data_IF_521553130369
#
_entry.id   IF_521553130369
#
_cell.length_a   1.000
_cell.length_b   1.000
_cell.length_c   1.000
_cell.angle_alpha   90.00
_cell.angle_beta   90.00
_cell.angle_gamma   90.00
#
_symmetry.space_group_name_H-M   'P 1'
#
loop_
_entity.id
_entity.type
_entity.pdbx_description
1 polymer ?
#
# COMPACT_ATOMS: atom_id res chain seq x y z
N UNK A 1 11.03 -0.14 44.64
CA UNK A 1 11.18 -1.49 45.36
C UNK A 1 10.68 -2.41 44.21
N UNK A 2 11.73 -3.65 44.51
CA UNK A 2 11.44 -4.96 43.53
C UNK A 2 11.18 -6.29 44.54
N UNK A 3 10.04 -6.79 44.00
CA UNK A 3 9.57 -7.71 44.47
C UNK A 3 9.69 -9.16 43.71
N UNK A 4 9.19 -10.22 43.76
CA UNK A 4 9.30 -11.33 42.69
C UNK A 4 9.00 -11.34 41.62
N UNK A 5 7.94 -10.47 41.80
CA UNK A 5 7.12 -10.37 40.28
C UNK A 5 7.22 -9.28 39.71
N UNK A 6 7.06 -8.06 40.30
CA UNK A 6 6.99 -6.24 40.28
C UNK A 6 7.76 -5.34 40.40
N UNK A 7 8.05 -4.40 40.01
CA UNK A 7 8.81 -3.36 39.78
C UNK A 7 8.09 -2.42 40.53
N UNK A 8 8.04 -1.71 42.15
CA UNK A 8 6.74 -1.05 42.55
C UNK A 8 7.68 0.35 43.19
N UNK A 9 7.20 1.77 42.64
CA UNK A 9 7.47 3.04 42.25
C UNK A 9 6.64 3.58 43.24
N UNK A 10 7.20 4.32 44.09
CA UNK A 10 6.82 5.42 45.01
C UNK A 10 7.22 6.68 44.12
N UNK A 11 6.40 7.43 43.76
CA UNK A 11 6.46 9.21 42.99
C UNK A 11 6.51 10.06 44.54
N UNK A 12 6.93 11.09 43.85
CA UNK A 12 7.72 11.88 45.00
C UNK A 12 5.97 12.68 45.28
N UNK A 13 5.11 12.62 44.96
CA UNK A 13 3.44 13.11 45.23
C UNK A 13 2.72 12.28 46.04
N UNK A 14 3.68 11.18 46.27
CA UNK A 14 3.17 9.73 46.90
C UNK A 14 2.37 9.08 46.54
N UNK A 15 1.80 9.21 44.87
CA UNK A 15 1.87 7.96 43.51
C UNK A 15 2.70 6.82 43.74
N UNK A 16 1.55 5.88 43.59
CA UNK A 16 2.39 4.72 43.92
C UNK A 16 1.90 3.38 42.57
N UNK A 17 3.04 3.03 41.48
CA UNK A 17 3.34 2.56 40.28
C UNK A 17 3.40 1.11 40.95
N UNK A 18 3.31 -0.11 40.10
CA UNK A 18 3.47 -2.04 39.99
C UNK A 18 3.30 -1.86 38.81
N UNK A 19 4.46 -2.06 38.19
CA UNK A 19 4.94 -2.59 36.91
C UNK A 19 5.57 -4.15 36.97
N UNK A 20 4.57 -5.65 36.26
CA UNK A 20 4.62 -6.56 36.20
C UNK A 20 5.70 -6.99 35.34
N UNK A 21 6.68 -7.61 36.10
CA UNK A 21 7.53 -8.27 35.02
C UNK A 21 7.22 -9.24 33.68
N UNK A 22 5.51 -9.60 33.90
CA UNK A 22 5.18 -10.30 32.72
C UNK A 22 4.35 -9.19 31.58
N UNK A 23 4.03 -8.29 31.96
CA UNK A 23 3.72 -7.08 31.19
C UNK A 23 5.29 -6.41 30.58
N UNK A 24 6.02 -6.08 31.11
CA UNK A 24 7.32 -5.81 31.01
C UNK A 24 7.61 -7.33 29.47
N UNK A 25 7.81 -8.26 29.61
CA UNK A 25 8.21 -9.05 28.81
C UNK A 25 7.06 -9.42 27.63
N UNK A 26 5.84 -9.22 27.51
CA UNK A 26 5.31 -8.59 26.78
C UNK A 26 4.95 -8.09 25.75
N UNK A 27 5.87 -6.76 26.18
CA UNK A 27 6.62 -5.30 25.57
C UNK A 27 8.03 -6.46 24.16
N UNK A 28 7.80 -7.24 24.55
CA UNK A 28 8.74 -8.12 23.54
C UNK A 28 8.65 -8.64 22.23
N UNK A 29 6.95 -8.75 22.75
CA UNK A 29 6.30 -9.48 21.37
C UNK A 29 6.07 -8.48 20.61
N UNK A 30 6.25 -8.92 19.48
CA UNK A 30 6.23 -7.92 18.32
C UNK A 30 4.62 -7.83 17.90
N UNK A 31 3.82 -6.96 17.75
CA UNK A 31 2.86 -6.14 17.73
C UNK A 31 2.13 -6.44 16.46
N UNK A 32 2.98 -6.81 15.38
CA UNK A 32 3.03 -7.26 13.59
C UNK A 32 3.62 -8.09 12.93
N UNK A 33 3.32 -8.84 12.30
CA UNK A 33 4.26 -9.81 11.48
C UNK A 33 5.18 -9.11 10.98
N UNK A 34 6.40 -9.99 10.69
CA UNK A 34 7.78 -9.17 10.38
C UNK A 34 7.26 -9.41 8.61
N UNK A 35 8.02 -8.82 8.03
CA UNK A 35 7.87 -8.11 6.53
C UNK A 35 8.58 -8.89 5.86
N UNK A 36 8.12 -10.07 4.66
CA UNK A 36 9.01 -10.71 3.42
C UNK A 36 9.06 -10.16 2.08
N UNK A 37 10.17 -9.47 1.79
CA UNK A 37 10.40 -9.02 0.87
C UNK A 37 10.36 -10.11 -0.23
N UNK A 38 9.66 -9.49 -1.63
CA UNK A 38 9.49 -10.47 -2.90
C UNK A 38 10.17 -9.63 -4.09
N UNK A 39 10.59 -10.16 -5.30
CA UNK A 39 10.39 -9.90 -6.71
C UNK A 39 10.14 -10.54 -7.50
N UNK A 40 10.23 -10.55 -8.51
CA UNK A 40 9.37 -11.35 -9.77
C UNK A 40 9.25 -12.80 -9.60
N UNK A 41 7.78 -13.04 -10.43
CA UNK A 41 7.67 -14.29 -10.53
C UNK A 41 6.64 -14.82 -8.88
N UNK A 42 6.71 -13.27 -7.79
CA UNK A 42 5.60 -13.94 -6.56
C UNK A 42 4.41 -13.69 -7.02
N UNK A 43 3.12 -14.22 -6.73
CA UNK A 43 1.66 -14.58 -6.94
C UNK A 43 1.35 -14.57 -5.85
N UNK A 44 0.47 -13.28 -5.65
CA UNK A 44 -0.63 -12.91 -4.41
C UNK A 44 -1.24 -14.41 -4.21
N UNK A 45 -1.25 -15.00 -2.78
CA UNK A 45 -2.21 -15.22 -2.28
C UNK A 45 -3.31 -15.12 -1.97
N UNK A 46 -4.78 -16.26 -2.54
CA UNK A 46 -6.14 -16.16 -2.88
C UNK A 46 -6.65 -16.27 -1.61
N UNK A 47 -7.69 -15.65 -1.33
CA UNK A 47 -8.22 -16.16 -0.52
C UNK A 47 -10.05 -16.05 -0.87
N UNK A 48 -11.11 -16.78 -0.41
CA UNK A 48 -12.26 -16.42 -0.49
C UNK A 48 -13.11 -15.56 -0.15
N UNK A 49 -14.18 -14.62 -0.72
CA UNK A 49 -14.78 -13.59 -0.12
C UNK A 49 -15.24 -14.36 0.97
N UNK A 50 -16.46 -15.04 1.00
CA UNK A 50 -16.88 -15.38 2.26
C UNK A 50 -16.35 -15.97 3.64
N UNK A 51 -14.99 -16.57 3.00
CA UNK A 51 -14.33 -17.30 4.25
C UNK A 51 -13.90 -15.51 4.79
N UNK A 52 -13.18 -14.77 3.51
CA UNK A 52 -12.78 -13.71 4.39
C UNK A 52 -13.67 -13.24 5.43
N UNK A 53 -15.19 -12.44 4.75
CA UNK A 53 -15.45 -11.96 5.59
C UNK A 53 -16.37 -12.54 7.04
N UNK A 54 -16.42 -13.50 6.93
CA UNK A 54 -17.35 -14.66 7.33
C UNK A 54 -16.37 -15.90 9.23
N UNK A 55 -15.09 -15.69 8.42
CA UNK A 55 -14.43 -16.83 9.50
C UNK A 55 -13.04 -16.08 10.24
N UNK A 56 -13.21 -16.10 10.87
CA UNK A 56 -11.88 -15.51 11.92
C UNK A 56 -10.74 -15.88 11.75
N UNK A 57 -10.52 -17.28 11.35
CA UNK A 57 -9.67 -17.81 11.30
C UNK A 57 -8.96 -17.52 9.77
N UNK A 58 -9.58 -17.58 8.94
CA UNK A 58 -9.15 -16.87 7.37
C UNK A 58 -8.89 -15.61 7.17
N UNK A 59 -9.71 -14.71 7.98
CA UNK A 59 -9.85 -13.36 7.97
C UNK A 59 -8.25 -13.21 8.77
N UNK A 60 -7.32 -13.84 9.78
CA UNK A 60 -6.36 -13.80 10.81
C UNK A 60 -5.13 -14.13 9.55
N UNK A 61 -5.15 -15.16 8.90
CA UNK A 61 -4.45 -15.52 8.01
C UNK A 61 -4.14 -14.60 6.43
N UNK A 62 -5.59 -14.15 6.33
CA UNK A 62 -5.63 -13.14 5.24
C UNK A 62 -4.96 -11.95 5.38
N UNK A 63 -5.72 -11.48 6.66
CA UNK A 63 -4.54 -9.68 7.10
C UNK A 63 -3.24 -10.37 7.50
N UNK A 64 -2.76 -11.29 7.87
CA UNK A 64 -1.33 -11.44 8.29
C UNK A 64 -0.73 -11.92 7.32
N UNK A 65 -1.25 -12.50 6.24
CA UNK A 65 -0.10 -12.61 4.97
C UNK A 65 -0.35 -11.02 4.10
N UNK A 66 -1.10 -10.36 4.36
CA UNK A 66 -1.22 -8.73 3.86
C UNK A 66 0.05 -7.84 4.89
N UNK A 67 -0.16 -8.19 5.52
CA UNK A 67 0.89 -7.15 6.37
C UNK A 67 2.62 -7.65 5.64
N UNK A 68 2.78 -9.29 6.09
CA UNK A 68 3.69 -9.99 5.16
C UNK A 68 4.06 -9.40 3.78
N UNK A 69 3.45 -9.46 2.77
CA UNK A 69 3.49 -9.29 1.55
C UNK A 69 3.01 -7.67 1.08
N UNK A 70 2.20 -7.47 1.84
CA UNK A 70 2.04 -6.06 1.12
C UNK A 70 0.96 -6.39 0.13
N UNK A 71 0.61 -7.33 -0.07
CA UNK A 71 -0.48 -7.91 -1.13
C UNK A 71 -1.18 -9.11 -1.46
N UNK A 72 -2.43 -9.25 -1.05
CA UNK A 72 -3.27 -10.10 -1.22
C UNK A 72 -4.23 -10.34 -2.49
N UNK A 73 -4.81 -11.57 -2.91
CA UNK A 73 -6.32 -11.28 -3.44
C UNK A 73 -7.17 -11.82 -3.27
N UNK A 74 -8.07 -11.66 -2.71
CA UNK A 74 -9.59 -11.74 -2.37
C UNK A 74 -10.72 -12.27 -3.73
N UNK A 75 -11.19 -13.43 -3.83
CA UNK A 75 -11.94 -14.04 -5.37
C UNK A 75 -13.36 -14.53 -4.88
N UNK A 76 -14.04 -14.70 -5.55
CA UNK A 76 -15.23 -14.96 -5.79
C UNK A 76 -15.91 -13.83 -5.19
N UNK A 77 -15.67 -12.46 -5.17
CA UNK A 77 -16.81 -11.63 -4.69
C UNK A 77 -17.72 -11.15 -6.11
N UNK A 78 -18.78 -10.61 -4.81
CA UNK A 78 -20.00 -10.28 -5.95
C UNK A 78 -19.70 -9.51 -6.82
N UNK A 79 -19.64 -9.71 -8.17
CA UNK A 79 -19.64 -8.71 -9.60
C UNK A 79 -20.64 -7.93 -9.58
N UNK A 80 -21.42 -6.84 -8.08
CA UNK A 80 -22.31 -5.86 -8.60
C UNK A 80 -21.41 -4.52 -7.62
N UNK A 81 -22.00 -3.40 -8.43
CA UNK A 81 -20.92 -1.91 -7.78
C UNK A 81 -20.84 -1.66 -6.41
N UNK A 82 -20.60 -1.30 -6.01
CA UNK A 82 -19.95 -0.63 -4.49
C UNK A 82 -19.74 -1.88 -3.43
N UNK A 83 -19.68 -3.34 -4.25
CA UNK A 83 -19.28 -4.27 -3.52
C UNK A 83 -18.14 -4.21 -2.18
N UNK A 84 -17.10 -3.32 -2.42
CA UNK A 84 -16.53 -2.63 -1.91
C UNK A 84 -16.66 -2.11 -0.48
N UNK A 85 -17.80 -1.75 -0.21
CA UNK A 85 -18.38 -1.15 1.15
C UNK A 85 -18.17 -2.71 1.95
N UNK A 86 -19.01 -3.89 1.24
CA UNK A 86 -19.07 -4.85 2.14
C UNK A 86 -17.38 -5.44 3.01
N UNK A 87 -16.50 -5.01 2.81
CA UNK A 87 -15.13 -5.23 3.30
C UNK A 87 -14.55 -4.77 4.96
N UNK A 88 -15.66 -3.39 4.91
CA UNK A 88 -15.71 -2.55 5.72
C UNK A 88 -15.64 -3.01 7.42
N UNK A 89 -16.19 -4.43 7.47
CA UNK A 89 -16.26 -4.83 8.77
C UNK A 89 -14.34 -5.21 8.81
N UNK A 90 -13.97 -5.98 8.19
CA UNK A 90 -12.66 -6.71 8.02
C UNK A 90 -11.31 -5.60 7.79
N UNK A 91 -11.52 -4.56 7.06
CA UNK A 91 -10.83 -3.54 6.53
C UNK A 91 -10.63 -2.19 7.25
N UNK A 92 -11.71 -1.87 8.23
CA UNK A 92 -12.16 -0.33 8.33
C UNK A 92 -13.00 0.27 7.57
N UNK A 93 -13.30 1.64 8.01
CA UNK A 93 -13.64 2.35 7.32
C UNK A 93 -12.95 2.72 5.97
N UNK A 94 -13.81 2.72 4.82
CA UNK A 94 -13.37 3.70 3.37
C UNK A 94 -12.90 5.03 3.74
N UNK A 95 -11.70 5.02 3.45
CA UNK A 95 -10.96 6.66 3.21
C UNK A 95 -11.44 7.58 2.17
N UNK A 96 -12.01 8.31 2.52
CA UNK A 96 -12.39 9.17 0.97
C UNK A 96 -11.60 10.09 0.98
N UNK A 97 -11.26 9.60 -0.14
CA UNK A 97 -9.86 10.92 -1.16
C UNK A 97 -10.61 11.76 -1.56
N UNK A 98 -9.83 12.72 -2.93
CA UNK A 98 -10.91 13.91 -3.55
C UNK A 98 -11.63 12.98 -4.78
N UNK A 99 -11.81 12.07 -4.96
CA UNK A 99 -12.65 11.50 -5.65
C UNK A 99 -13.68 10.76 -5.19
N UNK A 100 -14.46 10.13 -6.13
CA UNK A 100 -15.59 9.60 -5.50
C UNK A 100 -14.91 8.17 -4.70
N UNK A 101 -15.85 7.72 -3.85
CA UNK A 101 -15.46 7.06 -2.36
C UNK A 101 -15.05 5.68 -3.16
N UNK A 102 -15.98 5.22 -4.24
CA UNK A 102 -15.61 3.84 -4.90
C UNK A 102 -15.73 4.51 -6.56
N UNK A 103 -14.12 4.87 -6.78
CA UNK A 103 -14.70 5.02 -8.26
C UNK A 103 -14.62 3.92 -9.35
N UNK A 104 -14.96 4.77 -10.05
CA UNK A 104 -15.38 3.35 -11.74
C UNK A 104 -14.10 3.51 -12.67
N UNK A 105 -13.57 2.91 -12.84
CA UNK A 105 -12.46 2.45 -13.69
C UNK A 105 -13.07 1.49 -14.60
N UNK A 106 -13.37 2.44 -16.20
CA UNK A 106 -13.97 1.76 -17.25
C UNK A 106 -13.71 2.59 -18.63
N UNK A 107 -13.38 1.69 -19.81
CA UNK A 107 -13.13 2.46 -20.99
C UNK A 107 -14.43 3.33 -21.30
N UNK A 108 -15.75 2.69 -20.66
CA UNK A 108 -16.93 3.43 -21.50
C UNK A 108 -17.36 4.75 -20.80
N UNK A 109 -16.34 5.15 -19.04
CA UNK A 109 -16.69 6.33 -18.94
C UNK A 109 -15.47 7.63 -19.27
N UNK A 110 -16.18 8.90 -18.74
CA UNK A 110 -15.19 9.97 -18.73
C UNK A 110 -13.65 9.72 -18.52
N UNK A 111 -12.72 10.23 -19.83
CA UNK A 111 -11.23 10.16 -19.75
C UNK A 111 -10.70 11.34 -19.29
N UNK A 112 -10.18 10.95 -17.90
CA UNK A 112 -9.59 12.09 -17.38
C UNK A 112 -7.97 11.91 -16.92
N UNK A 113 -8.11 10.05 -16.82
CA UNK A 113 -6.36 10.01 -16.84
C UNK A 113 -6.43 8.76 -17.76
N UNK A 114 -4.92 8.14 -17.95
CA UNK A 114 -4.92 6.98 -18.59
C UNK A 114 -5.15 5.40 -18.16
N UNK A 115 -5.36 5.41 -16.85
CA UNK A 115 -6.28 4.69 -16.22
C UNK A 115 -7.50 4.12 -17.23
N UNK A 116 -8.41 5.18 -17.59
CA UNK A 116 -9.22 4.96 -18.84
C UNK A 116 -9.41 4.44 -20.19
N UNK A 117 -7.83 4.38 -20.28
CA UNK A 117 -7.44 4.00 -21.81
C UNK A 117 -7.05 2.19 -21.88
N UNK A 118 -6.57 1.87 -23.04
CA UNK A 118 -6.43 0.52 -23.25
C UNK A 118 -4.66 0.59 -23.28
N UNK A 119 -4.26 1.75 -22.90
CA UNK A 119 -2.59 1.76 -23.11
C UNK A 119 -2.16 1.07 -21.59
N UNK A 120 -0.98 0.66 -21.61
CA UNK A 120 -0.01 0.55 -20.50
C UNK A 120 -0.35 1.13 -19.24
N UNK A 121 -0.37 0.97 -18.20
CA UNK A 121 -0.30 1.98 -16.82
C UNK A 121 0.84 1.38 -16.23
N UNK A 122 1.95 2.11 -16.31
CA UNK A 122 3.40 1.96 -15.52
C UNK A 122 3.15 1.36 -13.85
N UNK A 123 4.12 0.68 -13.16
CA UNK A 123 3.76 0.89 -11.97
C UNK A 123 4.20 2.03 -11.48
N UNK A 124 2.80 2.24 -10.37
CA UNK A 124 2.88 3.65 -9.20
C UNK A 124 2.11 3.76 -8.29
N UNK A 125 2.49 4.58 -7.44
CA UNK A 125 1.33 4.52 -6.10
C UNK A 125 0.47 5.85 -6.54
N UNK A 126 -0.85 5.85 -6.20
CA UNK A 126 -1.69 6.77 -5.94
C UNK A 126 -1.56 7.27 -5.04
N UNK A 127 -2.40 9.14 -5.49
CA UNK A 127 -2.39 9.75 -4.75
C UNK A 127 -0.96 10.31 -3.76
N UNK A 128 -0.39 10.22 -4.74
CA UNK A 128 1.31 11.10 -4.16
C UNK A 128 1.83 12.43 -3.73
N UNK A 129 0.19 13.23 -4.33
CA UNK A 129 -0.16 14.35 -3.71
C UNK A 129 -0.65 14.94 -2.12
N UNK A 130 -0.98 13.65 -1.44
CA UNK A 130 -1.57 14.03 -0.36
C UNK A 130 -0.30 13.79 0.86
N UNK A 131 -0.25 14.64 1.71
CA UNK A 131 0.97 14.73 2.99
C UNK A 131 0.64 13.12 3.84
N UNK A 132 -0.27 12.36 3.48
CA UNK A 132 -0.29 11.19 3.84
C UNK A 132 -1.54 10.22 2.80
N UNK A 133 -0.51 9.58 1.64
CA UNK A 133 -1.57 8.52 0.75
C UNK A 133 -2.16 7.93 1.76
N UNK A 134 -3.57 7.32 1.32
CA UNK A 134 -4.12 6.48 1.77
C UNK A 134 -2.88 4.84 1.72
N UNK A 135 -3.10 4.07 2.90
CA UNK A 135 -2.31 3.39 2.65
C UNK A 135 -2.77 1.82 1.84
N UNK A 136 -4.08 1.67 1.72
CA UNK A 136 -4.43 0.67 1.22
C UNK A 136 -5.25 0.85 0.51
N UNK A 137 -5.13 -0.23 -1.03
CA UNK A 137 -6.34 -0.02 -2.30
C UNK A 137 -6.37 -1.24 -2.28
N UNK A 138 -7.90 -1.51 -2.79
CA UNK A 138 -8.66 -2.32 -3.07
C UNK A 138 -9.04 -2.33 -4.30
N UNK A 139 -8.69 -3.02 -5.11
CA UNK A 139 -9.07 -2.97 -6.82
C UNK A 139 -10.02 -4.29 -7.27
N UNK A 140 -11.40 -4.06 -7.21
CA UNK A 140 -11.93 -5.07 -7.49
C UNK A 140 -12.14 -5.04 -9.29
N UNK A 141 -12.59 -6.26 -9.71
CA UNK A 141 -12.93 -6.56 -11.11
C UNK A 141 -13.80 -7.16 -11.31
N UNK A 142 -14.91 -6.30 -11.38
CA UNK A 142 -16.35 -6.55 -12.17
C UNK A 142 -16.58 -7.39 -12.88
N UNK A 143 -15.93 -7.15 -14.03
CA UNK A 143 -15.86 -7.42 -15.42
C UNK A 143 -14.66 -7.37 -16.41
N UNK A 144 -14.16 -8.38 -16.84
CA UNK A 144 -13.20 -8.71 -17.69
C UNK A 144 -13.32 -9.53 -18.67
N UNK A 145 -13.22 -8.93 -19.71
CA UNK A 145 -13.90 -9.62 -20.96
C UNK A 145 -12.91 -8.94 -22.15
N UNK A 146 -11.83 -8.61 -22.03
CA UNK A 146 -10.71 -7.91 -22.73
C UNK A 146 -9.25 -9.58 -22.54
N UNK A 147 -8.87 -9.29 -24.12
CA UNK A 147 -7.92 -9.77 -24.43
C UNK A 147 -6.35 -9.00 -23.43
N UNK A 148 -5.37 -9.50 -22.81
CA UNK A 148 -4.13 -8.99 -22.41
C UNK A 148 -4.68 -8.08 -20.69
N UNK A 149 -3.93 -6.87 -20.44
CA UNK A 149 -4.27 -6.29 -19.42
C UNK A 149 -4.11 -7.28 -18.09
N UNK A 150 -3.01 -7.85 -18.03
CA UNK A 150 -2.29 -8.06 -16.74
C UNK A 150 -2.16 -7.24 -15.83
N UNK A 151 -2.89 -7.52 -14.45
CA UNK A 151 -2.02 -6.39 -13.10
C UNK A 151 -0.47 -6.93 -13.18
N UNK A 152 -0.04 -5.70 -12.56
CA UNK A 152 1.52 -5.91 -12.38
C UNK A 152 1.52 -5.16 -11.08
N UNK A 153 2.38 -6.13 -10.25
CA UNK A 153 2.76 -5.74 -8.92
C UNK A 153 4.14 -5.58 -8.59
N UNK A 154 4.85 -4.24 -8.00
CA UNK A 154 6.19 -4.55 -7.54
C UNK A 154 6.39 -4.11 -5.97
N UNK A 155 7.34 -5.51 -4.96
CA UNK A 155 7.74 -4.61 -4.23
C UNK A 155 8.81 -3.54 -4.13
N UNK A 156 8.13 -2.38 -3.40
CA UNK A 156 8.95 -1.07 -3.49
C UNK A 156 10.24 -1.55 -2.47
N UNK A 157 9.83 -2.12 -0.99
CA UNK A 157 10.55 -2.23 -0.60
C UNK A 157 12.05 -3.23 -0.61
N UNK A 158 11.77 -4.17 -1.69
CA UNK A 158 13.00 -4.99 -2.22
C UNK A 158 13.37 -4.07 -3.47
N UNK A 159 12.99 -3.49 -4.01
CA UNK A 159 13.92 -2.31 -4.88
C UNK A 159 14.61 -1.04 -4.28
N UNK A 160 14.05 -0.63 -3.31
CA UNK A 160 14.91 -0.08 -2.14
C UNK A 160 16.01 -0.08 -1.62
N UNK A 161 15.70 -1.55 -0.94
CA UNK A 161 16.74 -2.38 -0.64
C UNK A 161 17.73 -2.75 -1.24
N UNK A 162 17.79 -3.23 -2.29
CA UNK A 162 18.79 -3.54 -3.70
C UNK A 162 18.98 -1.92 -3.67
N UNK A 163 18.73 -1.10 -3.85
CA UNK A 163 19.37 0.87 -4.43
C UNK A 163 19.99 0.75 -2.81
N UNK A 164 19.70 0.66 -1.60
CA UNK A 164 20.61 0.80 -0.52
C UNK A 164 21.49 0.35 -0.57
N UNK A 165 21.64 -0.82 -1.00
CA UNK A 165 22.88 -1.93 -0.63
C UNK A 165 23.69 -1.81 -1.95
N UNK A 166 23.72 -1.41 -3.41
CA UNK A 166 23.88 -1.23 -4.30
C UNK A 166 24.85 0.56 -4.30
N UNK A 167 23.39 1.62 -3.76
CA UNK A 167 23.59 3.15 -3.84
C UNK A 167 23.26 3.65 -2.96
N UNK A 168 23.79 3.81 -1.44
CA UNK A 168 23.20 4.45 -0.14
C UNK A 168 23.20 5.73 -0.66
N UNK A 169 23.92 6.19 -1.26
CA UNK A 169 24.07 7.63 -1.76
C UNK A 169 23.11 8.48 -2.50
N UNK A 170 21.91 7.47 -3.29
CA UNK A 170 21.03 7.23 -3.59
C UNK A 170 19.80 7.12 -2.98
N UNK A 171 19.97 6.17 -2.01
CA UNK A 171 18.95 6.39 -1.37
C UNK A 171 18.29 7.20 -0.08
N UNK A 172 19.92 7.91 0.12
CA UNK A 172 19.71 9.36 1.05
C UNK A 172 19.31 10.19 0.75
N UNK A 173 20.15 10.05 -0.91
CA UNK A 173 19.28 11.57 -1.45
C UNK A 173 17.52 11.57 -1.48
N UNK A 174 16.93 10.41 -2.53
CA UNK A 174 15.81 9.92 -2.70
C UNK A 174 15.05 10.11 -1.22
N UNK A 175 15.19 10.08 0.13
CA UNK A 175 14.86 10.13 1.27
C UNK A 175 14.77 11.24 2.14
N UNK A 176 15.44 12.33 1.73
CA UNK A 176 15.78 13.46 2.34
C UNK A 176 15.11 14.67 0.91
N UNK A 177 15.75 14.53 -0.15
CA UNK A 177 15.23 15.32 -1.26
C UNK A 177 13.42 15.56 -1.37
N UNK A 178 12.75 16.65 -0.62
CA UNK A 178 11.47 17.01 -1.16
C UNK A 178 10.88 17.57 -2.51
N UNK A 179 10.35 16.42 -3.27
CA UNK A 179 9.61 16.29 -4.63
C UNK A 179 7.91 16.78 -4.38
N UNK A 180 7.85 17.96 -5.09
CA UNK A 180 6.43 18.08 -5.30
C UNK A 180 5.44 17.30 -5.89
N UNK A 181 4.63 16.81 -5.27
CA UNK A 181 3.30 16.31 -6.28
C UNK A 181 2.09 17.31 -6.26
N UNK A 182 1.34 17.14 -7.36
CA UNK A 182 0.09 17.81 -7.24
C UNK A 182 -0.94 16.57 -8.31
N UNK A 183 -1.99 16.82 -7.79
CA UNK A 183 -3.36 16.49 -8.49
C UNK A 183 -3.94 17.67 -8.23
N UNK A 184 -5.07 17.82 -9.51
CA UNK A 184 -6.37 18.94 -9.67
C UNK A 184 -7.21 18.78 -11.05
N UNK A 185 -8.38 19.22 -10.69
CA UNK A 185 -9.17 19.25 -11.49
C UNK A 185 -10.00 20.84 -11.67
N UNK A 186 -11.22 21.11 -12.13
CA UNK A 186 -12.03 22.09 -11.84
C UNK A 186 -12.60 22.36 -10.55
N UNK A 187 -12.44 21.29 -9.75
CA UNK A 187 -13.27 21.71 -8.31
C UNK A 187 -12.31 21.00 -7.31
N UNK A 188 -10.88 20.29 -7.67
CA UNK A 188 -10.60 19.91 -6.62
C UNK A 188 -9.13 19.96 -6.76
N UNK A 189 -8.03 20.29 -5.65
CA UNK A 189 -6.87 20.28 -5.83
C UNK A 189 -6.04 19.84 -4.22
N UNK A 190 -4.87 19.20 -4.69
CA UNK A 190 -4.32 18.26 -3.67
C UNK A 190 -2.40 18.68 -4.18
N UNK A 191 -1.89 18.74 -2.89
CA UNK A 191 -0.26 19.19 -3.25
C UNK A 191 0.42 18.58 -2.00
N UNK A 192 1.62 18.17 -1.82
CA UNK A 192 2.33 17.56 -1.16
C UNK A 192 3.91 17.87 -1.57
N UNK A 193 4.92 18.16 -0.81
CA UNK A 193 6.35 18.53 -1.17
C UNK A 193 6.80 17.40 -0.37
N UNK A 194 7.11 16.49 -0.67
CA UNK A 194 7.90 15.08 0.26
C UNK A 194 8.61 14.32 -0.12
N UNK A 195 9.61 13.65 -0.06
CA UNK A 195 10.78 12.65 -0.62
C UNK A 195 9.44 11.70 -0.88
N UNK A 196 10.04 10.83 -1.58
CA UNK A 196 9.89 9.49 -2.36
C UNK A 196 10.02 8.55 -1.21
N UNK A 197 11.27 8.42 -0.45
CA UNK A 197 11.54 7.51 0.76
C UNK A 197 10.98 8.08 1.57
N UNK A 198 10.05 7.80 2.45
CA UNK A 198 9.54 8.44 3.87
C UNK A 198 10.23 7.05 5.07
N UNK A 199 11.05 7.76 5.74
CA UNK A 199 11.61 6.89 7.24
C UNK A 199 10.74 7.04 8.23
N UNK A 200 10.79 6.58 9.83
CA UNK A 200 10.32 7.01 10.54
C UNK A 200 11.21 6.90 11.76
N UNK A 201 11.44 7.22 13.12
CA UNK A 201 12.41 7.49 13.86
C UNK A 201 13.76 6.21 14.15
N UNK A 202 12.97 5.31 13.61
CA UNK A 202 13.71 4.12 13.32
C UNK A 202 15.22 3.79 11.74
N UNK A 203 14.93 5.40 11.60
CA UNK A 203 15.51 4.48 9.73
C UNK A 203 14.78 3.47 9.06
N UNK A 204 13.46 3.01 9.33
CA UNK A 204 13.24 2.23 8.79
C UNK A 204 12.00 2.92 7.69
N UNK A 205 11.71 1.81 6.50
CA UNK A 205 11.19 2.53 5.65
C UNK A 205 9.42 2.39 5.86
N UNK A 206 8.77 3.32 5.96
CA UNK A 206 7.66 3.46 6.53
C UNK A 206 6.66 4.17 5.32
N UNK A 207 6.90 4.51 4.16
CA UNK A 207 6.33 4.86 2.89
C UNK A 207 7.32 4.93 2.11
N UNK A 208 6.70 4.56 0.62
CA UNK A 208 7.17 4.87 -0.97
C UNK A 208 6.60 5.54 -1.73
N UNK A 209 6.60 6.37 -2.45
CA UNK A 209 5.82 7.12 -2.78
C UNK A 209 6.40 7.63 -4.20
N UNK A 210 6.10 6.73 -5.59
CA UNK A 210 6.44 6.83 -6.69
C UNK A 210 5.46 7.36 -7.28
N UNK A 211 5.09 8.17 -8.08
CA UNK A 211 4.19 8.52 -8.91
C UNK A 211 4.46 9.65 -9.91
N UNK A 212 5.14 9.36 -11.04
CA UNK A 212 5.60 10.06 -11.98
C UNK A 212 4.31 10.72 -12.77
N UNK A 213 3.39 10.64 -12.71
CA UNK A 213 2.23 11.34 -12.94
C UNK A 213 1.87 12.37 -12.71
N UNK A 214 2.01 12.57 -11.14
CA UNK A 214 1.95 13.70 -10.38
C UNK A 214 3.19 14.34 -10.15
N UNK A 215 4.21 14.24 -9.84
CA UNK A 215 5.33 14.82 -10.17
C UNK A 215 5.34 15.85 -10.85
N UNK A 216 5.97 16.63 -10.29
CA UNK A 216 5.75 19.11 -10.87
C UNK A 216 7.22 18.44 -10.98
N UNK A 217 6.83 20.09 -11.90
CA UNK A 217 8.08 20.96 -12.16
C UNK A 217 9.67 20.81 -10.41
N UNK A 218 10.60 20.62 -10.56
CA UNK A 218 11.37 21.05 -9.02
C UNK A 218 12.59 21.92 -9.86
N UNK A 219 12.66 23.01 -9.44
CA UNK A 219 13.19 24.34 -9.48
C UNK A 219 14.99 23.90 -9.83
N UNK A 220 15.99 23.83 -10.48
CA UNK A 220 17.14 23.63 -11.14
C UNK A 220 18.05 24.08 -10.17
N UNK A 221 17.69 25.40 -9.24
CA UNK A 221 18.54 25.74 -8.83
C UNK A 221 18.25 25.53 -6.42
N UNK A 222 17.52 24.44 -6.90
CA UNK A 222 17.89 23.47 -5.59
C UNK A 222 18.62 22.97 -5.23
N UNK A 223 19.29 22.92 -4.23
CA UNK A 223 20.75 21.96 -3.78
C UNK A 223 20.57 20.74 -4.17
N UNK A 224 21.19 19.81 -4.71
CA UNK A 224 21.11 18.48 -4.49
C UNK A 224 20.52 18.18 -5.81
N UNK A 225 19.74 18.99 -6.66
CA UNK A 225 18.96 18.48 -7.85
C UNK A 225 19.34 17.83 -8.95
N UNK A 226 20.70 17.45 -9.12
CA UNK A 226 21.46 16.72 -10.24
C UNK A 226 21.63 15.09 -9.16
N UNK A 227 21.82 15.06 -8.42
CA UNK A 227 21.88 13.67 -7.76
C UNK A 227 20.58 13.54 -7.53
N UNK A 228 19.47 14.02 -7.21
CA UNK A 228 18.26 13.84 -7.22
C UNK A 228 17.87 12.91 -8.15
N UNK A 229 17.73 13.50 -9.64
CA UNK A 229 17.54 13.06 -10.97
C UNK A 229 18.61 11.85 -11.22
N UNK A 230 19.83 11.95 -10.93
CA UNK A 230 20.86 10.93 -11.11
C UNK A 230 20.01 9.23 -10.17
N UNK A 231 19.54 9.41 -9.09
CA UNK A 231 19.52 8.49 -7.93
C UNK A 231 17.69 8.13 -8.77
N UNK A 232 16.87 9.25 -8.97
CA UNK A 232 15.19 9.02 -9.66
C UNK A 232 15.54 8.04 -10.78
N UNK A 233 16.30 8.51 -11.71
CA UNK A 233 16.36 7.53 -13.06
C UNK A 233 16.82 6.31 -12.77
N UNK A 234 18.08 5.86 -11.95
CA UNK A 234 18.32 4.47 -11.31
C UNK A 234 17.13 3.62 -10.33
N UNK A 235 16.55 4.39 -10.03
CA UNK A 235 15.09 4.25 -9.50
C UNK A 235 14.40 3.65 -10.03
N UNK A 236 13.60 4.39 -11.20
CA UNK A 236 13.22 4.22 -12.76
C UNK A 236 13.67 3.04 -13.30
N UNK A 237 15.03 3.10 -13.70
CA UNK A 237 15.66 1.26 -14.04
C UNK A 237 15.29 0.76 -13.73
N UNK A 238 15.41 0.21 -12.12
CA UNK A 238 14.69 -0.81 -11.31
C UNK A 238 13.56 -1.05 -11.23
N UNK A 239 12.64 -0.56 -10.84
CA UNK A 239 10.95 -0.33 -11.27
C UNK A 239 10.49 -0.80 -12.93
N UNK A 240 11.24 -0.60 -13.96
CA UNK A 240 10.95 -0.97 -14.71
C UNK A 240 11.37 -2.04 -15.06
N UNK A 241 12.91 -3.31 -14.17
CA UNK A 241 13.51 -4.20 -14.85
C UNK A 241 12.57 -5.40 -14.34
N UNK A 242 12.40 -6.11 -15.53
CA UNK A 242 11.61 -7.94 -15.55
C UNK A 242 11.91 -8.48 -13.99
N UNK A 243 13.34 -8.23 -13.26
CA UNK A 243 13.83 -8.40 -12.25
C UNK A 243 12.84 -8.01 -10.86
N UNK A 244 12.02 -7.15 -11.18
CA UNK A 244 11.25 -6.82 -9.93
C UNK A 244 9.66 -6.79 -10.14
N UNK A 245 9.26 -7.08 -11.56
CA UNK A 245 7.81 -7.45 -12.24
C UNK A 245 7.13 -8.46 -11.82
N UNK A 246 5.77 -8.67 -11.19
CA UNK A 246 5.47 -9.89 -11.04
C UNK A 246 3.74 -9.18 -11.81
N UNK A 247 3.73 -10.32 -12.86
CA UNK A 247 2.45 -10.09 -13.40
C UNK A 247 1.39 -10.98 -13.46
N UNK A 248 0.09 -10.93 -13.21
CA UNK A 248 -0.83 -11.67 -13.09
C UNK A 248 -2.69 -11.38 -13.83
N UNK A 249 -3.15 -12.15 -13.99
CA UNK A 249 -4.84 -11.78 -14.39
C UNK A 249 -5.81 -11.57 -13.55
N UNK A 250 -6.58 -10.48 -12.99
CA UNK A 250 -7.48 -10.39 -12.42
C UNK A 250 -8.98 -10.79 -13.00
N UNK A 251 -9.54 -11.71 -12.92
CA UNK A 251 -10.94 -12.42 -13.42
C UNK A 251 -12.12 -11.37 -12.56
N UNK A 252 -13.37 -11.27 -12.94
CA UNK A 252 -14.57 -10.91 -12.76
C UNK A 252 -14.76 -11.39 -11.18
N UNK A 253 -14.74 -10.64 -10.29
CA UNK A 253 -15.03 -11.20 -9.04
C UNK A 253 -13.39 -11.68 -7.82
N UNK A 254 -12.69 -11.37 -8.60
CA UNK A 254 -11.57 -11.02 -8.00
C UNK A 254 -11.16 -9.50 -7.55
N UNK A 255 -10.90 -9.40 -6.24
CA UNK A 255 -10.21 -8.10 -6.03
C UNK A 255 -9.02 -8.31 -5.34
N UNK A 256 -7.76 -6.97 -5.90
CA UNK A 256 -6.42 -7.03 -5.07
C UNK A 256 -6.58 -6.12 -4.11
N UNK A 257 -5.87 -6.68 -2.89
CA UNK A 257 -5.63 -5.90 -1.83
C UNK A 257 -3.98 -5.10 -2.15
N UNK A 258 -3.90 -3.93 -1.98
CA UNK A 258 -2.24 -3.66 -1.79
C UNK A 258 -1.79 -2.85 -0.72
N UNK A 259 -0.91 -3.03 0.18
CA UNK A 259 -0.49 -1.91 0.54
C UNK A 259 0.22 -0.80 -0.07
N UNK A 260 -0.29 0.08 -0.34
CA UNK A 260 -0.08 1.44 -1.12
C UNK A 260 1.31 2.06 -0.67
N UNK A 261 1.52 1.35 0.52
CA UNK A 261 2.81 2.45 1.12
C UNK A 261 4.23 2.05 0.64
N UNK A 262 3.78 0.52 -0.08
CA UNK A 262 4.91 -0.41 -0.30
C UNK A 262 4.82 -0.88 -1.53
N UNK A 263 3.84 -1.30 -2.14
CA UNK A 263 3.58 -2.15 -3.37
C UNK A 263 3.62 -1.17 -4.21
N UNK A 264 3.77 -0.81 -5.24
CA UNK A 264 3.69 -0.34 -6.49
C UNK A 264 2.73 -1.20 -7.23
N UNK A 265 1.71 -0.68 -8.00
CA UNK A 265 0.68 -1.55 -9.18
C UNK A 265 0.55 -0.49 -10.25
N UNK A 266 0.39 -1.40 -10.89
CA UNK A 266 0.40 -1.22 -12.61
C UNK A 266 -0.63 -2.20 -13.26
N UNK A 267 -0.74 -1.90 -14.65
CA UNK A 267 -1.47 -3.16 -16.24
C UNK A 267 -0.39 -3.15 -17.17
N UNK A 268 -0.88 -4.32 -17.96
CA UNK A 268 -0.38 -4.38 -19.16
C UNK A 268 -1.54 -3.46 -20.27
N UNK A 269 -0.97 -3.29 -21.29
CA UNK A 269 -2.14 -3.01 -22.60
C UNK A 269 -2.87 -4.12 -22.48
N UNK A 270 -4.27 -3.75 -22.81
CA UNK A 270 -5.22 -4.89 -23.55
C UNK A 270 -5.85 -4.36 -24.41
N UNK A 271 -6.51 -5.31 -25.54
CA UNK A 271 -7.21 -5.26 -26.74
C UNK A 271 -8.85 -4.91 -25.98
N UNK A 272 -9.48 -3.58 -26.49
CA UNK A 272 -10.50 -3.28 -26.02
C UNK A 272 -11.93 -3.84 -26.99
N UNK A 273 -11.49 -5.38 -27.35
CA UNK A 273 -12.43 -6.41 -27.53
C UNK A 273 -13.48 -6.66 -26.93
N UNK A 274 -13.68 -6.62 -25.70
CA UNK A 274 -14.93 -6.47 -24.72
C UNK A 274 -15.04 -5.60 -23.79
N UNK A 275 -15.58 -5.77 -22.41
CA UNK A 275 -16.35 -5.10 -21.44
C UNK A 275 -15.19 -5.18 -20.46
N UNK A 276 -14.46 -4.16 -20.18
CA UNK A 276 -13.87 -4.05 -18.84
C UNK A 276 -13.55 -2.75 -17.63
N UNK A 277 -14.52 -3.37 -16.50
CA UNK A 277 -14.97 -2.60 -15.44
C UNK A 277 -14.02 -2.93 -14.08
N UNK A 278 -13.52 -2.06 -13.53
CA UNK A 278 -13.14 -2.25 -12.61
C UNK A 278 -13.25 -1.13 -11.17
N UNK A 279 -14.00 -1.15 -10.46
CA UNK A 279 -13.76 -0.38 -8.99
C UNK A 279 -13.01 -0.01 -7.94
N UNK A 280 -12.48 1.11 -7.53
CA UNK A 280 -11.33 1.04 -6.60
C UNK A 280 -12.30 1.61 -5.40
N UNK A 281 -11.03 1.33 -4.20
CA UNK A 281 -11.68 2.49 -3.01
C UNK A 281 -10.53 1.89 -1.77
N UNK A 282 -10.05 3.14 -0.97
CA UNK A 282 -9.11 3.02 -0.38
C UNK A 282 -9.50 2.80 1.15
N UNK A 283 -8.60 2.40 1.64
CA UNK A 283 -8.70 1.98 3.55
C UNK A 283 -7.31 2.49 4.15
N UNK A 284 -7.23 2.17 5.50
CA UNK A 284 -6.13 2.34 6.22
C UNK A 284 -5.71 1.24 6.81
N UNK A 285 -4.08 0.89 6.68
CA UNK A 285 -3.53 0.07 7.29
C UNK A 285 -3.31 -0.15 9.03
N UNK A 286 -3.89 1.40 9.58
CA UNK A 286 -3.50 1.41 10.55
C UNK A 286 -5.11 0.24 11.34
N UNK A 287 -6.27 0.40 10.60
CA UNK A 287 -7.48 -0.04 10.63
C UNK A 287 -7.01 -1.51 10.68
N UNK A 288 -6.97 -2.19 9.47
CA UNK A 288 -6.25 -3.48 9.39
C UNK A 288 -5.28 -4.42 10.41
N UNK A 289 -4.78 -3.47 10.66
CA UNK A 289 -3.72 -4.30 11.92
C UNK A 289 -4.57 -4.38 13.23
N UNK A 290 -5.23 -3.02 13.50
CA UNK A 290 -5.75 -2.80 14.51
C UNK A 290 -6.80 -4.42 14.42
N UNK A 291 -7.35 -4.85 13.38
CA UNK A 291 -8.21 -5.70 13.63
C UNK A 291 -7.69 -7.41 13.49
N UNK A 292 -6.91 -7.22 12.96
CA UNK A 292 -5.55 -8.24 13.59
C UNK A 292 -5.57 -8.43 14.98
N UNK A 293 -5.53 -7.73 15.52
CA UNK A 293 -4.82 -7.61 16.98
C UNK A 293 -6.49 -8.31 17.73
N UNK A 294 -7.82 -7.24 17.49
CA UNK A 294 -8.94 -8.22 17.88
C UNK A 294 -9.40 -9.27 17.75
N UNK A 295 -8.92 -9.88 16.08
CA UNK A 295 -9.74 -11.38 15.84
C UNK A 295 -8.49 -12.12 16.99
N UNK A 296 -7.29 -11.87 16.68
CA UNK A 296 -6.58 -12.74 17.31
C UNK A 296 -6.60 -12.79 18.87
N UNK A 297 -7.21 -11.75 19.28
CA UNK A 297 -7.92 -11.58 21.01
C UNK A 297 -8.84 -12.44 20.88
N UNK A 298 -9.81 -12.26 20.10
CA UNK A 298 -11.02 -13.31 20.12
C UNK A 298 -10.64 -14.39 19.70
N UNK A 299 -9.21 -15.11 19.83
CA UNK A 299 -8.61 -16.84 19.32
C UNK A 299 -8.64 -17.31 21.03
N UNK A 300 -8.18 -15.91 22.09
CA UNK A 300 -7.84 -16.75 23.40
C UNK A 300 -8.68 -16.53 24.36
#
# INVERSE_FOLDING_TARGET
DIDKNNINICWPDNHKTTISFKDIEFLKRPRKPEKELWTNNFIPKYYNWDDFLQNNNIAISAISEFIIKGVICIKNAPCIPNSLEDLTPRLGPIREVLFERIHNVSIDGHIYNIAHTSLEVPPHNDFASYSWPPSVQALHMLINECEGGESMIIDGYAVLKDLKDDHPDFFDILSTFSVPFREFDEENETYANEPIIRLNAANEIIGFRYSNQLMQMIDPHKKNVSLFYKAYHELCNRINSEKYKSKFRLEAGHILLVFSHRVLHGREKFKPNGKRHLQDAYYEMDNIENNLVLYENLRG
#
